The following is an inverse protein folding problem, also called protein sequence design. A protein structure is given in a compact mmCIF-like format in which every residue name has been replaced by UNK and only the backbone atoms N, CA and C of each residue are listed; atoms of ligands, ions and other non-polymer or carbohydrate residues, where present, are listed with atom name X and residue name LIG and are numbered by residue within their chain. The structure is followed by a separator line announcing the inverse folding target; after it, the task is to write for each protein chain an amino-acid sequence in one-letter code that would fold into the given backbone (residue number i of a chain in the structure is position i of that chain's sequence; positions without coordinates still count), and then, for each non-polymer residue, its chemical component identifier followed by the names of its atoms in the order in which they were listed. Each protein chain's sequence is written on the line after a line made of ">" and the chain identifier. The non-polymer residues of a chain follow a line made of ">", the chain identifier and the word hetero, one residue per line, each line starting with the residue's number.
data_IF_135900056489
#
_entry.id   IF_135900056489
#
_cell.length_a   1.000
_cell.length_b   1.000
_cell.length_c   1.000
_cell.angle_alpha   90.00
_cell.angle_beta   90.00
_cell.angle_gamma   90.00
#
_symmetry.space_group_name_H-M   'P 1'
#
loop_
_entity.id
_entity.type
_entity.pdbx_description
1 polymer ?
#
# COMPACT_ATOMS: atom_id res chain seq x y z
N UNK A 1 -19.11 15.32 10.67
CA UNK A 1 -18.27 14.44 12.28
C UNK A 1 -19.16 13.18 12.71
N UNK A 2 -20.66 13.11 12.28
CA UNK A 2 -21.14 12.31 12.40
C UNK A 2 -20.86 10.76 11.78
N UNK A 3 -20.54 10.83 10.22
CA UNK A 3 -20.66 9.28 8.99
C UNK A 3 -19.18 8.29 9.93
N UNK A 4 -18.17 8.85 10.44
CA UNK A 4 -17.08 7.93 11.14
C UNK A 4 -17.37 7.44 12.31
N UNK A 5 -18.17 8.07 13.05
CA UNK A 5 -19.01 7.59 13.96
C UNK A 5 -19.21 6.09 14.13
N UNK A 6 -20.77 6.59 13.15
CA UNK A 6 -21.41 5.64 12.76
C UNK A 6 -20.81 4.20 12.28
N UNK A 7 -19.98 4.37 11.49
CA UNK A 7 -19.29 3.47 10.55
C UNK A 7 -18.15 3.05 11.46
N UNK A 8 -17.71 3.60 12.60
CA UNK A 8 -17.21 2.54 13.59
C UNK A 8 -17.72 1.85 14.08
N UNK A 9 -19.41 2.17 14.50
CA UNK A 9 -20.19 1.18 15.86
C UNK A 9 -20.57 0.49 14.86
N UNK A 10 -20.95 0.43 13.52
CA UNK A 10 -21.62 -0.89 12.96
C UNK A 10 -20.75 -1.62 12.32
N UNK A 11 -19.19 -1.69 12.20
CA UNK A 11 -18.00 -2.09 12.33
C UNK A 11 -18.31 -3.64 12.60
N UNK A 12 -18.36 -3.90 13.75
CA UNK A 12 -18.44 -5.18 14.26
C UNK A 12 -19.28 -5.93 14.40
N UNK A 13 -20.87 -5.67 13.65
CA UNK A 13 -21.51 -6.32 13.22
C UNK A 13 -21.26 -6.74 11.52
N UNK A 14 -20.90 -5.75 10.75
CA UNK A 14 -20.75 -6.22 9.73
C UNK A 14 -19.48 -7.09 9.47
N UNK A 15 -18.68 -7.06 10.53
CA UNK A 15 -17.06 -7.90 10.25
C UNK A 15 -17.92 -9.52 11.18
N UNK A 16 -18.99 -9.41 11.78
CA UNK A 16 -19.29 -10.58 12.13
C UNK A 16 -20.37 -11.36 10.67
N UNK A 17 -20.49 -10.71 10.36
CA UNK A 17 -21.73 -11.18 9.03
C UNK A 17 -20.59 -11.96 8.16
N UNK A 18 -19.63 -10.92 7.73
CA UNK A 18 -18.97 -11.36 6.64
C UNK A 18 -18.08 -12.57 6.80
N UNK A 19 -17.59 -12.60 8.41
CA UNK A 19 -16.81 -13.24 9.10
C UNK A 19 -15.38 -13.24 8.62
N UNK A 20 -15.05 -11.70 8.79
CA UNK A 20 -13.71 -11.57 8.65
C UNK A 20 -12.82 -11.82 10.68
N UNK A 21 -11.24 -11.78 10.43
CA UNK A 21 -10.48 -12.02 11.57
C UNK A 21 -10.43 -10.84 11.88
N UNK A 22 -9.34 -10.12 11.22
CA UNK A 22 -9.29 -8.59 11.29
C UNK A 22 -9.86 -7.86 10.21
N UNK A 23 -9.80 -6.25 11.03
CA UNK A 23 -10.18 -5.24 10.15
C UNK A 23 -8.63 -4.17 10.28
N UNK A 24 -8.35 -3.57 9.24
CA UNK A 24 -7.58 -2.53 9.12
C UNK A 24 -8.15 -1.89 9.13
N UNK A 25 -8.04 -0.54 9.85
CA UNK A 25 -9.00 0.74 10.05
C UNK A 25 -8.48 2.03 9.78
N UNK A 26 -8.90 3.26 8.93
CA UNK A 26 -8.66 4.58 9.14
C UNK A 26 -9.34 5.22 9.12
N UNK A 27 -9.01 6.83 10.05
CA UNK A 27 -9.69 7.55 10.65
C UNK A 27 -10.78 7.30 11.64
N UNK A 28 -10.41 5.95 12.27
CA UNK A 28 -11.49 5.47 13.09
C UNK A 28 -12.27 6.56 14.28
N UNK A 29 -13.02 6.31 14.78
CA UNK A 29 -13.44 6.75 15.99
C UNK A 29 -12.78 6.36 17.12
N UNK A 30 -12.29 6.71 18.46
CA UNK A 30 -12.22 6.28 19.22
C UNK A 30 -12.98 6.22 20.34
N UNK A 31 -12.71 4.45 21.04
CA UNK A 31 -12.95 4.34 22.11
C UNK A 31 -13.99 2.93 21.89
N UNK A 32 -13.69 2.31 20.73
CA UNK A 32 -14.56 1.02 20.05
C UNK A 32 -13.67 -0.10 20.82
N UNK A 33 -14.53 -1.06 21.58
CA UNK A 33 -13.93 -2.21 22.56
C UNK A 33 -13.14 -3.48 21.32
N UNK A 34 -11.97 -3.62 21.48
CA UNK A 34 -11.07 -4.59 20.89
C UNK A 34 -10.09 -3.88 19.87
N UNK A 35 -10.36 -2.68 19.39
CA UNK A 35 -9.67 -2.08 18.46
C UNK A 35 -8.14 -1.13 19.04
N UNK A 36 -7.26 -2.29 18.34
CA UNK A 36 -5.87 -1.50 18.68
C UNK A 36 -5.41 -0.02 17.49
N UNK A 37 -4.89 0.48 18.77
CA UNK A 37 -4.30 2.10 18.31
C UNK A 37 -3.17 2.46 19.25
N UNK A 38 -2.53 3.43 18.75
CA UNK A 38 -1.59 4.49 19.38
C UNK A 38 -1.40 5.59 19.35
N UNK A 39 -1.64 6.55 20.52
CA UNK A 39 -0.95 7.79 20.39
C UNK A 39 -3.01 8.15 20.36
N UNK A 40 -2.38 9.50 21.35
CA UNK A 40 -3.65 10.23 21.77
C UNK A 40 -4.33 10.66 19.83
N UNK A 41 -3.91 10.99 18.86
CA UNK A 41 -4.68 11.15 17.46
C UNK A 41 -4.51 9.88 16.67
N UNK A 42 -5.17 9.06 17.05
CA UNK A 42 -4.83 7.60 15.90
C UNK A 42 -5.74 7.94 14.70
N UNK A 43 -5.23 7.59 14.08
CA UNK A 43 -5.87 7.88 12.27
C UNK A 43 -5.64 6.28 11.72
N UNK A 44 -4.97 5.65 12.24
CA UNK A 44 -4.77 4.16 12.30
C UNK A 44 -5.57 3.45 12.97
N UNK A 45 -5.86 1.71 12.68
CA UNK A 45 -5.97 1.17 13.94
C UNK A 45 -6.16 -0.50 13.11
N UNK A 46 -6.05 -1.21 14.37
CA UNK A 46 -6.61 -2.92 13.78
C UNK A 46 -7.44 -3.34 14.93
N UNK A 47 -9.06 -3.86 14.66
CA UNK A 47 -9.94 -4.17 15.15
C UNK A 47 -9.62 -6.11 14.79
N UNK A 48 -9.35 -6.01 16.17
CA UNK A 48 -9.37 -7.74 16.24
C UNK A 48 -11.12 -8.29 16.24
N UNK A 49 -11.41 -9.23 15.69
CA UNK A 49 -12.41 -9.43 15.20
C UNK A 49 -13.11 -11.46 15.65
N UNK A 50 -11.46 -11.82 15.77
CA UNK A 50 -12.13 -13.39 16.16
C UNK A 50 -11.34 -13.72 17.37
N UNK A 51 -11.56 -14.60 18.85
CA UNK A 51 -10.73 -14.57 20.11
C UNK A 51 -9.51 -15.36 19.42
N UNK A 52 -9.50 -16.43 18.54
CA UNK A 52 -8.32 -16.89 17.82
C UNK A 52 -7.36 -16.08 17.34
N UNK A 53 -7.39 -14.91 17.07
CA UNK A 53 -6.42 -14.21 16.53
C UNK A 53 -5.75 -13.31 17.58
N UNK A 54 -4.44 -13.82 17.66
CA UNK A 54 -3.36 -12.71 18.87
C UNK A 54 -3.68 -11.68 17.72
N UNK A 55 -2.38 -10.49 18.49
CA UNK A 55 -2.39 -9.30 17.44
C UNK A 55 -1.47 -8.09 18.24
N UNK A 56 0.09 -8.52 18.21
CA UNK A 56 0.94 -8.55 18.99
C UNK A 56 1.53 -6.59 18.39
N UNK A 57 1.32 -5.56 18.93
CA UNK A 57 1.33 -4.17 18.56
C UNK A 57 2.99 -3.78 18.90
N UNK A 58 3.78 -3.48 17.63
CA UNK A 58 4.62 -3.06 17.21
C UNK A 58 4.85 -1.68 17.47
N UNK A 59 4.44 -1.12 18.91
CA UNK A 59 4.44 0.00 19.54
C UNK A 59 5.68 1.26 19.20
N UNK A 60 6.82 0.74 18.80
CA UNK A 60 8.09 0.99 18.22
C UNK A 60 8.72 1.78 17.26
N UNK A 61 7.65 0.60 15.97
CA UNK A 61 7.15 0.75 14.75
C UNK A 61 6.32 1.83 14.45
N UNK A 62 5.37 2.01 15.08
CA UNK A 62 4.04 2.16 15.27
C UNK A 62 4.04 3.78 15.39
N UNK A 63 3.20 4.83 14.42
CA UNK A 63 2.47 6.24 14.85
C UNK A 63 1.39 6.31 14.67
N UNK A 64 0.56 7.60 15.34
CA UNK A 64 -0.34 7.88 14.66
C UNK A 64 -1.31 7.59 13.69
N UNK A 65 -0.33 7.88 12.63
CA UNK A 65 -1.13 7.25 11.16
C UNK A 65 -0.55 6.06 10.20
N UNK A 66 -0.08 5.05 11.31
CA UNK A 66 0.51 4.13 10.98
C UNK A 66 0.94 3.02 12.05
N UNK A 67 -0.20 2.19 12.20
CA UNK A 67 -0.16 0.79 12.86
C UNK A 67 0.42 -0.36 12.38
N UNK A 68 1.11 -1.09 13.30
CA UNK A 68 2.40 -2.13 13.22
C UNK A 68 1.87 -3.16 13.97
N UNK A 69 1.16 -4.36 13.36
CA UNK A 69 0.79 -5.31 14.35
C UNK A 69 1.07 -6.83 13.73
N UNK A 70 1.80 -7.61 14.75
CA UNK A 70 2.11 -9.26 14.08
C UNK A 70 1.29 -9.97 14.39
N UNK A 71 0.70 -10.48 13.17
CA UNK A 71 -0.95 -11.18 13.43
C UNK A 71 -0.58 -13.04 13.83
N UNK A 72 -0.64 -14.02 14.55
CA UNK A 72 -0.63 -14.69 15.18
C UNK A 72 -1.85 -15.86 14.96
N UNK A 73 -1.91 -16.80 14.83
CA UNK A 73 -0.68 -17.57 14.22
C UNK A 73 -0.40 -17.98 12.92
N UNK A 74 -1.20 -16.87 12.17
CA UNK A 74 -0.51 -17.07 10.72
C UNK A 74 0.98 -16.14 10.34
N UNK A 75 1.94 -15.67 11.12
CA UNK A 75 2.99 -15.44 11.19
C UNK A 75 2.73 -14.24 9.97
N UNK A 76 1.98 -13.25 10.27
CA UNK A 76 2.14 -12.10 8.94
C UNK A 76 2.51 -10.54 10.02
N UNK A 77 2.81 -9.87 9.43
CA UNK A 77 2.68 -8.20 10.14
C UNK A 77 1.94 -7.80 8.88
N UNK A 78 1.07 -7.02 8.97
CA UNK A 78 -0.12 -5.83 9.11
C UNK A 78 0.26 -4.61 9.51
N UNK A 79 0.26 -3.69 8.56
CA UNK A 79 0.07 -2.14 8.58
C UNK A 79 -0.89 -1.47 8.28
N UNK A 80 -1.80 -1.39 9.26
CA UNK A 80 -2.75 0.11 8.71
C UNK A 80 -1.86 1.24 8.71
N UNK A 81 -2.09 2.01 7.50
CA UNK A 81 -1.93 3.36 7.30
C UNK A 81 -2.68 4.28 6.99
N UNK A 82 -2.76 5.85 7.61
CA UNK A 82 -3.61 6.88 6.73
C UNK A 82 -2.41 8.05 6.25
N UNK A 83 -2.20 8.37 5.25
CA UNK A 83 -1.80 9.01 4.40
C UNK A 83 -2.40 10.30 3.99
N UNK A 84 -2.43 11.23 5.15
CA UNK A 84 -3.49 12.54 4.95
C UNK A 84 -3.40 13.36 4.02
N UNK A 85 -4.16 13.85 3.62
CA UNK A 85 -4.54 14.57 2.22
C UNK A 85 -3.74 15.66 2.51
N UNK A 86 -3.63 16.42 3.99
CA UNK A 86 -3.05 17.66 3.96
C UNK A 86 -1.72 17.74 4.91
N UNK A 87 -1.09 16.51 4.95
CA UNK A 87 0.27 16.17 5.04
C UNK A 87 1.25 15.81 3.63
N UNK A 88 2.15 16.45 3.63
CA UNK A 88 3.62 15.77 2.35
C UNK A 88 3.51 14.56 2.53
N UNK A 89 3.35 13.82 1.55
CA UNK A 89 3.46 12.10 1.00
C UNK A 89 4.85 11.63 1.79
N UNK A 90 5.77 12.38 1.30
CA UNK A 90 6.88 11.97 1.94
C UNK A 90 7.66 11.26 3.41
N UNK A 91 6.67 12.26 4.16
CA UNK A 91 6.69 11.90 5.91
C UNK A 91 6.07 10.61 6.05
N UNK A 92 5.21 10.51 5.37
CA UNK A 92 4.34 9.10 5.17
C UNK A 92 4.91 8.12 4.61
N UNK A 93 6.07 8.13 3.39
CA UNK A 93 6.72 7.47 2.70
C UNK A 93 7.98 6.71 3.69
N UNK A 94 8.10 8.07 4.75
CA UNK A 94 9.58 7.46 4.85
C UNK A 94 9.22 7.17 6.27
N UNK A 95 8.12 6.96 6.90
CA UNK A 95 7.48 5.84 7.95
C UNK A 95 7.25 4.49 7.46
N UNK A 96 6.92 4.21 6.31
CA UNK A 96 6.58 2.76 5.86
C UNK A 96 7.77 2.27 5.36
N UNK A 97 9.17 3.44 4.77
CA UNK A 97 10.31 2.80 4.52
C UNK A 97 11.11 2.33 5.77
N UNK A 98 11.10 3.19 6.95
CA UNK A 98 11.51 2.68 8.08
C UNK A 98 11.20 1.41 8.48
N UNK A 99 10.02 0.92 8.73
CA UNK A 99 9.47 0.19 9.07
C UNK A 99 9.41 -1.64 8.14
N UNK A 100 9.13 -0.98 6.41
CA UNK A 100 9.66 -1.97 5.92
C UNK A 100 11.58 -2.67 5.70
N UNK A 101 12.13 -1.62 6.39
CA UNK A 101 13.69 -1.52 6.20
C UNK A 101 14.04 -2.83 7.62
N UNK A 102 13.32 -2.56 8.87
CA UNK A 102 12.80 -3.32 9.68
C UNK A 102 12.45 -3.96 9.83
N UNK A 103 11.35 -4.66 9.15
CA UNK A 103 10.85 -6.09 8.83
C UNK A 103 11.09 -6.81 7.56
N UNK A 104 12.75 -6.32 6.96
CA UNK A 104 12.68 -6.96 5.92
C UNK A 104 12.59 -8.25 5.94
N UNK A 105 12.58 -8.73 4.64
CA UNK A 105 12.49 -10.18 4.63
C UNK A 105 10.81 -10.70 5.30
N UNK A 106 10.40 -10.43 6.00
CA UNK A 106 9.31 -10.69 6.40
C UNK A 106 7.69 -10.67 5.73
N UNK A 107 6.90 -11.51 6.18
CA UNK A 107 5.51 -11.58 5.37
C UNK A 107 4.59 -10.57 5.87
N UNK A 108 4.18 -9.30 5.07
CA UNK A 108 3.68 -8.32 5.32
C UNK A 108 2.62 -7.40 4.40
N UNK A 109 1.45 -7.49 5.05
CA UNK A 109 0.35 -7.08 4.54
C UNK A 109 0.21 -5.33 4.62
N UNK A 110 0.52 -4.33 4.05
CA UNK A 110 -0.32 -2.82 4.08
C UNK A 110 -1.56 -2.63 3.67
N UNK A 111 -2.41 -2.11 4.40
CA UNK A 111 -3.18 -1.81 4.09
C UNK A 111 -3.39 0.37 4.10
N UNK A 112 -3.90 0.74 2.99
CA UNK A 112 -3.48 2.09 3.07
C UNK A 112 -4.50 2.93 2.66
N UNK A 113 -5.22 4.25 3.27
CA UNK A 113 -5.63 5.02 2.00
C UNK A 113 -4.15 5.99 2.03
N UNK A 114 -3.46 6.30 0.78
CA UNK A 114 -2.58 7.17 0.54
C UNK A 114 -3.54 8.26 -0.28
N UNK A 115 -4.54 8.87 -0.29
CA UNK A 115 -4.98 9.80 -0.66
C UNK A 115 -3.81 10.45 -2.33
N UNK A 116 -3.18 9.28 -3.15
CA UNK A 116 -2.99 9.44 -4.08
C UNK A 116 -3.80 8.94 -5.20
N UNK A 117 -4.15 9.60 -6.85
CA UNK A 117 -4.18 8.73 -7.78
C UNK A 117 -3.18 8.42 -9.03
N UNK A 118 -3.27 7.12 -8.88
CA UNK A 118 -2.61 6.36 -9.90
C UNK A 118 -3.58 5.24 -11.13
N UNK A 119 -3.11 5.46 -12.49
CA UNK A 119 -3.68 4.56 -13.03
C UNK A 119 -3.26 2.80 -12.32
N UNK A 120 -1.88 2.78 -11.68
CA UNK A 120 -1.34 1.52 -11.14
C UNK A 120 -2.58 0.52 -9.84
N UNK A 121 -3.12 1.09 -9.95
CA UNK A 121 -4.43 1.13 -8.76
C UNK A 121 -5.68 1.83 -9.15
N UNK A 122 -5.69 1.61 -11.04
CA UNK A 122 -6.82 2.20 -11.40
C UNK A 122 -7.57 3.09 -11.36
N UNK A 123 -7.34 4.39 -10.82
CA UNK A 123 -7.74 5.48 -11.08
C UNK A 123 -7.80 6.20 -12.56
N UNK A 124 -9.17 7.12 -12.64
CA UNK A 124 -9.58 7.53 -13.97
C UNK A 124 -8.09 8.81 -14.35
N UNK A 125 -8.17 9.00 -15.88
CA UNK A 125 -7.03 9.74 -16.41
C UNK A 125 -7.43 11.34 -15.16
N UNK A 126 -8.86 11.58 -15.47
CA UNK A 126 -9.24 12.88 -14.78
C UNK A 126 -9.07 13.26 -13.80
N UNK A 127 -8.78 12.16 -12.63
CA UNK A 127 -7.94 11.90 -11.35
C UNK A 127 -6.73 12.27 -10.67
N UNK A 128 -6.00 12.28 -12.16
CA UNK A 128 -4.21 12.05 -11.82
C UNK A 128 -3.57 13.37 -12.74
N UNK A 129 -4.68 13.58 -14.21
CA UNK A 129 -3.88 14.30 -15.42
C UNK A 129 -4.51 15.70 -14.97
N UNK A 130 -3.59 16.94 -14.87
CA UNK A 130 -4.18 18.19 -15.01
C UNK A 130 -4.61 18.63 -13.70
N UNK A 131 -4.17 18.18 -12.48
CA UNK A 131 -4.71 18.12 -11.50
C UNK A 131 -3.73 19.03 -10.23
N UNK A 132 -2.94 19.50 -10.84
CA UNK A 132 -1.74 20.14 -10.21
C UNK A 132 -0.92 19.46 -9.45
N UNK A 133 0.21 20.41 -9.21
CA UNK A 133 1.88 19.74 -9.07
C UNK A 133 1.59 19.17 -8.02
N UNK A 134 0.96 19.12 -6.81
CA UNK A 134 0.89 18.20 -5.53
C UNK A 134 0.19 17.14 -5.92
N UNK A 135 -1.12 16.95 -6.78
CA UNK A 135 -1.37 15.64 -7.28
C UNK A 135 -0.64 14.92 -7.96
N UNK A 136 -0.09 15.33 -8.49
CA UNK A 136 1.17 14.65 -9.31
C UNK A 136 2.39 14.04 -9.18
N UNK A 137 2.91 14.72 -7.97
CA UNK A 137 4.15 14.94 -6.56
C UNK A 137 3.94 13.59 -6.14
N UNK A 138 2.49 13.05 -5.55
CA UNK A 138 1.99 12.09 -4.45
C UNK A 138 1.98 11.43 -5.70
N UNK A 139 1.20 11.15 -6.73
CA UNK A 139 0.78 9.89 -7.57
C UNK A 139 2.57 9.51 -7.88
N UNK A 140 3.89 10.46 -8.70
CA UNK A 140 5.07 9.84 -8.66
C UNK A 140 5.85 9.31 -7.52
N UNK A 141 5.49 9.62 -6.38
CA UNK A 141 6.12 9.42 -5.30
C UNK A 141 5.74 8.04 -4.85
N UNK A 142 4.80 7.98 -5.11
CA UNK A 142 3.58 6.60 -4.62
C UNK A 142 4.00 5.53 -5.33
N UNK A 143 4.06 6.00 -6.41
CA UNK A 143 4.49 4.99 -7.61
C UNK A 143 5.98 4.43 -7.38
N UNK A 144 6.89 5.23 -7.54
CA UNK A 144 7.97 5.23 -7.23
C UNK A 144 8.38 4.08 -6.03
N UNK A 145 8.06 4.84 -5.07
CA UNK A 145 7.92 4.12 -3.48
C UNK A 145 7.31 2.56 -3.59
N UNK A 146 6.45 2.13 -4.37
CA UNK A 146 5.91 0.78 -4.62
C UNK A 146 7.32 0.21 -5.58
N UNK A 147 6.90 0.68 -6.75
CA UNK A 147 8.28 -0.36 -7.39
C UNK A 147 9.36 -0.55 -6.80
N UNK A 148 10.13 0.82 -5.92
CA UNK A 148 11.32 0.50 -5.89
C UNK A 148 11.65 -0.16 -4.66
N UNK A 149 10.65 -0.65 -3.65
CA UNK A 149 10.30 -1.47 -2.83
C UNK A 149 10.02 -3.37 -3.22
N UNK A 150 9.37 -2.81 -4.09
CA UNK A 150 9.14 -4.47 -5.20
C UNK A 150 7.28 -4.86 -4.20
N UNK A 151 7.07 -3.89 -3.96
CA UNK A 151 5.80 -4.08 -3.57
C UNK A 151 4.92 -4.66 -4.36
N UNK A 152 4.30 -5.40 -4.43
CA UNK A 152 2.60 -6.72 -4.97
C UNK A 152 1.47 -5.14 -5.01
N UNK A 153 1.02 -4.98 -5.36
CA UNK A 153 -0.17 -4.30 -5.61
C UNK A 153 -1.74 -5.03 -6.05
N UNK A 154 -2.58 -5.07 -4.77
CA UNK A 154 -3.56 -6.66 -5.36
C UNK A 154 -4.84 -5.99 -5.72
N UNK A 155 -4.92 -4.16 -5.22
CA UNK A 155 -6.36 -4.10 -5.97
C UNK A 155 -6.84 -4.73 -7.61
N UNK A 156 -7.52 -4.59 -7.57
CA UNK A 156 -8.19 -5.18 -9.40
C UNK A 156 -9.13 -4.03 -10.10
N UNK A 157 -9.15 -4.23 -11.14
CA UNK A 157 -9.67 -3.61 -12.23
C UNK A 157 -11.33 -4.28 -12.16
N UNK A 158 -11.98 -3.62 -12.91
CA UNK A 158 -13.48 -3.95 -13.04
C UNK A 158 -14.40 -4.29 -11.43
N UNK A 159 -13.71 -3.17 -10.47
CA UNK A 159 -14.51 -2.90 -9.05
C UNK A 159 -15.03 -1.82 -8.98
N UNK A 160 -16.07 -1.72 -7.98
CA UNK A 160 -16.19 -0.21 -7.64
C UNK A 160 -15.17 0.47 -6.86
N UNK A 161 -15.46 2.13 -7.11
CA UNK A 161 -14.30 3.01 -6.71
C UNK A 161 -14.15 2.18 -5.05
N UNK A 162 -12.62 2.26 -4.70
CA UNK A 162 -12.31 2.31 -3.02
C UNK A 162 -13.20 3.98 -2.02
N UNK A 163 -13.42 4.59 -3.00
CA UNK A 163 -14.22 6.16 -2.11
C UNK A 163 -14.75 6.53 -3.04
N UNK A 164 -16.34 6.35 -2.44
CA UNK A 164 -18.01 6.97 -3.51
C UNK A 164 -17.88 8.85 -2.27
N UNK A 165 -17.83 9.36 -2.41
CA UNK A 165 -17.94 10.79 -1.51
C UNK A 165 -19.10 11.37 -2.33
N UNK A 166 -19.28 12.51 -2.32
CA UNK A 166 -20.16 13.77 -2.74
C UNK A 166 -19.80 14.57 -4.43
N UNK A 167 -18.50 14.32 -4.10
CA UNK A 167 -17.73 15.20 -5.16
C UNK A 167 -17.05 14.19 -6.01
N UNK A 168 -17.92 13.00 -6.67
CA UNK A 168 -17.52 11.94 -7.07
C UNK A 168 -16.57 10.64 -6.10
N UNK A 169 -16.15 9.73 -7.31
CA UNK A 169 -15.98 8.74 -6.50
C UNK A 169 -14.02 8.24 -6.88
N UNK A 170 -13.54 7.43 -6.18
CA UNK A 170 -12.00 7.65 -6.95
C UNK A 170 -11.11 6.15 -6.10
N UNK A 171 -10.53 5.84 -6.69
CA UNK A 171 -9.89 4.73 -5.95
C UNK A 171 -8.00 5.18 -5.03
N UNK A 172 -8.46 5.35 -3.68
CA UNK A 172 -7.49 6.37 -3.09
C UNK A 172 -6.48 5.11 -2.08
N UNK A 173 -7.44 4.03 -1.48
CA UNK A 173 -7.59 3.09 -0.86
C UNK A 173 -6.53 1.58 -1.78
N UNK A 174 -5.45 1.42 -0.83
CA UNK A 174 -4.38 0.36 -1.61
C UNK A 174 -4.19 -0.87 -0.76
N UNK A 175 -4.19 -2.09 -1.60
CA UNK A 175 -3.56 -3.50 -0.60
C UNK A 175 -2.40 -3.25 -0.83
N UNK A 176 -1.11 -3.53 -0.28
CA UNK A 176 0.23 -3.66 -0.55
C UNK A 176 0.40 -5.74 -0.18
N UNK A 177 1.55 -5.78 -0.63
CA UNK A 177 2.21 -6.94 -0.05
C UNK A 177 3.75 -6.65 -0.15
N UNK A 178 4.57 -7.67 0.38
CA UNK A 178 5.73 -8.47 0.05
C UNK A 178 5.24 -9.74 -0.78
N UNK A 179 6.42 -9.96 -1.76
CA UNK A 179 6.39 -10.73 -2.82
C UNK A 179 6.42 -12.24 -1.80
N UNK A 180 6.49 -12.79 -0.79
CA UNK A 180 6.63 -13.88 0.21
C UNK A 180 5.01 -13.80 0.85
N UNK A 181 4.36 -13.10 0.53
CA UNK A 181 2.76 -13.11 1.14
C UNK A 181 1.96 -13.09 0.03
N UNK A 182 1.11 -14.45 0.24
CA UNK A 182 0.22 -14.84 -0.60
C UNK A 182 -1.55 -14.08 -0.18
N UNK A 183 -1.71 -13.20 -1.08
CA UNK A 183 -3.04 -12.49 -1.04
C UNK A 183 -4.29 -13.13 -1.98
N UNK A 184 -5.42 -13.65 -1.49
CA UNK A 184 -6.10 -14.29 -2.62
C UNK A 184 -7.45 -13.47 -2.26
N UNK A 185 -8.31 -13.70 -3.45
CA UNK A 185 -10.19 -13.53 -3.26
C UNK A 185 -9.97 -12.12 -2.46
N UNK A 186 -9.32 -10.91 -3.14
CA UNK A 186 -9.45 -8.86 -2.88
C UNK A 186 -10.79 -9.24 -3.69
N UNK A 187 -11.64 -8.80 -3.09
CA UNK A 187 -12.88 -8.14 -3.80
C UNK A 187 -12.93 -7.03 -2.62
N UNK A 188 -14.05 -5.87 -3.24
CA UNK A 188 -14.79 -5.09 -2.81
C UNK A 188 -16.18 -5.52 -1.93
N UNK A 189 -16.61 -4.89 -0.74
CA UNK A 189 -17.99 -5.33 -0.57
C UNK A 189 -18.80 -4.23 -0.40
N UNK A 190 -19.64 -3.93 -1.57
CA UNK A 190 -20.19 -2.65 -1.51
C UNK A 190 -21.59 -2.88 -0.75
N UNK A 191 -21.94 -1.24 -0.13
CA UNK A 191 -22.77 -1.18 1.04
C UNK A 191 -22.32 -1.73 1.92
N UNK A 192 -21.24 -2.45 2.84
CA UNK A 192 -21.14 -2.77 3.74
C UNK A 192 -20.78 -1.91 5.25
N UNK A 193 -20.50 -0.61 5.13
CA UNK A 193 -20.53 0.28 5.32
C UNK A 193 -20.99 1.56 5.39
N UNK A 194 -22.07 2.75 6.06
CA UNK A 194 -22.38 3.89 5.64
C UNK A 194 -21.19 4.78 5.63
N UNK A 195 -20.09 4.21 5.68
CA UNK A 195 -18.80 5.17 5.02
C UNK A 195 -18.98 5.73 3.68
N UNK A 196 -18.13 6.40 3.81
CA UNK A 196 -17.74 7.14 2.00
C UNK A 196 -16.86 6.12 1.02
N UNK A 197 -16.35 5.11 2.24
CA UNK A 197 -15.21 4.52 2.02
C UNK A 197 -16.10 3.11 2.32
N UNK A 198 -15.54 2.18 0.79
CA UNK A 198 -16.28 0.46 0.67
C UNK A 198 -15.27 0.01 1.19
N UNK A 199 -15.99 -1.14 2.20
CA UNK A 199 -14.85 -2.26 2.59
C UNK A 199 -13.95 -2.78 1.39
N UNK A 200 -13.07 -3.23 1.75
CA UNK A 200 -11.90 -4.13 0.99
C UNK A 200 -11.78 -5.44 2.11
N UNK A 201 -11.99 -6.41 1.42
CA UNK A 201 -11.59 -7.76 1.76
C UNK A 201 -10.64 -8.70 0.94
N UNK A 202 -9.60 -9.26 1.40
CA UNK A 202 -9.16 -10.66 1.14
C UNK A 202 -8.69 -11.86 1.99
N UNK A 203 -8.13 -12.96 1.47
CA UNK A 203 -7.88 -13.44 2.67
C UNK A 203 -6.32 -13.72 2.39
N UNK A 204 -5.56 -14.05 3.40
CA UNK A 204 -4.17 -14.78 3.22
C UNK A 204 -3.95 -15.46 3.81
N UNK A 205 -2.91 -16.19 3.29
CA UNK A 205 -2.54 -17.46 3.71
C UNK A 205 -1.24 -17.34 5.16
N UNK A 206 -1.80 -18.05 6.02
CA UNK A 206 -0.99 -18.70 7.04
C UNK A 206 0.56 -18.81 6.47
N UNK A 207 1.85 -18.30 7.32
CA UNK A 207 2.75 -19.36 7.00
C UNK A 207 2.47 -21.15 7.20
N UNK A 208 2.86 -21.67 6.33
CA UNK A 208 2.75 -23.08 6.29
C UNK A 208 4.41 -23.34 7.05
N UNK A 209 4.28 -24.39 7.97
CA UNK A 209 5.67 -24.39 8.96
C UNK A 209 6.59 -25.17 8.22
N UNK A 210 6.88 -24.87 7.23
CA UNK A 210 7.97 -25.51 6.22
C UNK A 210 9.40 -25.27 7.05
N UNK A 211 9.72 -26.23 6.78
CA UNK A 211 10.87 -26.42 7.62
C UNK A 211 12.10 -25.82 6.78
N UNK A 212 13.26 -24.57 7.43
CA UNK A 212 14.32 -23.95 7.14
C UNK A 212 14.60 -24.47 5.39
N UNK A 213 14.23 -23.20 5.27
CA UNK A 213 14.66 -22.57 4.20
C UNK A 213 14.66 -21.56 3.74
N UNK A 214 16.43 -21.28 4.44
CA UNK A 214 17.12 -19.74 4.30
C UNK A 214 16.72 -19.20 2.73
N UNK A 215 15.64 -18.25 2.78
CA UNK A 215 15.88 -17.48 1.50
C UNK A 215 17.24 -17.34 0.66
N UNK A 216 18.03 -17.78 -0.30
CA UNK A 216 18.83 -16.96 -0.97
C UNK A 216 19.09 -15.12 -1.03
N UNK A 217 19.72 -14.56 -0.05
CA UNK A 217 19.87 -12.87 -0.18
C UNK A 217 19.54 -12.60 -2.09
N UNK A 218 18.36 -12.36 -2.60
CA UNK A 218 18.46 -12.01 -4.21
C UNK A 218 19.56 -10.60 -3.83
N UNK A 219 20.34 -10.30 -4.48
CA UNK A 219 20.79 -9.00 -4.92
C UNK A 219 20.21 -8.83 -5.95
N UNK A 220 20.20 -7.30 -5.75
CA UNK A 220 19.40 -6.46 -7.15
C UNK A 220 19.41 -6.96 -8.18
N UNK A 221 17.89 -7.25 -8.66
CA UNK A 221 17.91 -7.81 -9.88
C UNK A 221 18.45 -6.76 -10.93
N UNK A 222 19.56 -7.05 -11.53
CA UNK A 222 19.96 -6.52 -12.58
C UNK A 222 19.07 -6.87 -14.28
N UNK A 223 18.37 -5.88 -14.18
CA UNK A 223 17.17 -5.92 -15.49
C UNK A 223 18.84 -6.24 -16.79
N UNK A 224 18.61 -6.98 -17.89
CA UNK A 224 19.49 -7.48 -18.79
C UNK A 224 19.39 -6.61 -19.66
N UNK A 225 20.23 -5.70 -19.97
CA UNK A 225 20.15 -4.14 -20.59
C UNK A 225 20.08 -4.43 -21.60
N UNK A 226 21.41 -5.69 -22.42
CA UNK A 226 21.86 -6.07 -23.00
C UNK A 226 20.94 -6.67 -24.68
N UNK A 227 20.15 -6.78 -24.56
CA UNK A 227 19.25 -7.17 -25.53
C UNK A 227 17.84 -6.35 -25.43
N UNK A 228 17.95 -5.19 -24.85
CA UNK A 228 16.54 -4.39 -25.21
C UNK A 228 17.38 -3.20 -26.27
N UNK A 229 15.72 -3.21 -27.54
CA UNK A 229 15.74 -2.39 -28.10
C UNK A 229 15.51 -1.40 -27.96
N UNK A 230 16.70 -0.23 -27.26
CA UNK A 230 16.65 0.87 -26.96
C UNK A 230 15.72 2.12 -27.83
N UNK A 231 15.91 1.78 -28.92
CA UNK A 231 15.34 2.65 -30.30
C UNK A 231 13.82 2.16 -30.40
N UNK A 232 13.32 1.01 -29.99
CA UNK A 232 12.09 0.89 -30.32
C UNK A 232 11.58 1.11 -29.00
N UNK A 233 12.07 0.93 -27.25
CA UNK A 233 11.08 1.47 -26.41
C UNK A 233 11.30 2.94 -26.55
N UNK A 234 12.33 4.16 -26.51
CA UNK A 234 12.46 5.17 -26.59
C UNK A 234 10.99 5.68 -27.66
N UNK A 235 11.08 5.11 -28.71
CA UNK A 235 9.67 5.59 -30.11
C UNK A 235 8.59 5.48 -29.09
N UNK A 236 8.37 3.93 -28.72
CA UNK A 236 6.93 3.63 -27.97
C UNK A 236 6.74 4.52 -26.36
N UNK A 237 8.04 5.40 -26.09
CA UNK A 237 7.59 5.90 -24.82
C UNK A 237 6.90 7.52 -25.01
N UNK A 238 8.18 8.15 -26.45
CA UNK A 238 7.50 9.22 -27.27
C UNK A 238 6.31 9.04 -28.08
N UNK A 239 5.62 8.03 -28.51
CA UNK A 239 4.68 8.12 -29.29
C UNK A 239 3.26 8.05 -27.98
N UNK A 240 3.66 7.31 -26.69
CA UNK A 240 2.70 7.72 -25.93
C UNK A 240 2.61 9.03 -25.07
N UNK A 241 3.76 9.48 -24.45
CA UNK A 241 3.47 10.57 -23.70
C UNK A 241 3.76 11.71 -24.31
N UNK A 242 3.70 12.36 -25.27
CA UNK A 242 4.18 13.33 -26.14
C UNK A 242 5.11 13.93 -25.58
N UNK A 243 6.48 13.94 -26.51
CA UNK A 243 7.64 14.58 -26.54
C UNK A 243 8.69 15.00 -25.37
N UNK A 244 9.49 14.36 -24.53
CA UNK A 244 10.14 14.59 -23.20
C UNK A 244 11.55 14.19 -24.01
N UNK A 245 11.95 15.96 -24.24
CA UNK A 245 13.83 15.60 -24.74
C UNK A 245 14.77 15.15 -23.86
N UNK A 246 14.63 13.70 -24.10
CA UNK A 246 16.26 13.59 -23.80
C UNK A 246 17.42 14.20 -24.15
N UNK A 247 17.80 14.63 -22.98
CA UNK A 247 19.56 15.99 -23.65
C UNK A 247 20.76 14.87 -24.26
N UNK A 248 20.66 15.02 -25.25
CA UNK A 248 22.43 13.93 -26.09
C UNK A 248 23.17 15.12 -25.05
N UNK A 249 23.78 14.26 -24.03
CA UNK A 249 25.70 14.28 -24.00
C UNK A 249 26.74 13.28 -24.00
N UNK A 250 27.31 13.39 -25.54
CA UNK A 250 28.36 12.04 -25.19
C UNK A 250 29.51 11.79 -24.32
N UNK A 251 29.13 10.99 -22.90
CA UNK A 251 30.28 10.83 -22.29
C UNK A 251 31.49 9.82 -23.42
N UNK A 252 32.52 10.39 -23.45
CA UNK A 252 33.87 9.45 -24.11
C UNK A 252 34.59 8.78 -22.54
N UNK A 253 34.17 7.51 -22.45
CA UNK A 253 34.70 6.67 -21.72
C UNK A 253 36.63 6.27 -21.89
N UNK A 254 36.88 6.40 -21.55
CA UNK A 254 38.32 5.61 -21.78
C UNK A 254 38.78 4.50 -20.74
N UNK A 255 39.70 3.36 -21.64
CA UNK A 255 39.90 2.08 -20.12
C UNK A 255 40.92 2.82 -19.71
N UNK A 256 40.98 2.15 -18.31
CA UNK A 256 42.92 1.78 -18.08
C UNK A 256 43.41 0.83 -18.35
N UNK A 257 44.29 1.36 -18.90
CA UNK A 257 45.55 -0.22 -19.27
C UNK A 257 46.35 -0.66 -18.41
N UNK A 258 46.33 -1.33 -18.20
CA UNK A 258 47.35 -2.40 -17.31
C UNK A 258 49.03 -1.95 -16.97
N UNK A 259 49.09 -1.63 -16.25
CA UNK A 259 51.13 -1.60 -16.14
C UNK A 259 51.27 -1.99 -14.53
N UNK A 260 51.72 -2.95 -14.61
CA UNK A 260 52.23 -3.66 -12.88
C UNK A 260 52.19 -3.23 -11.71
#
# INVERSE_FOLDING_TARGET
>A
MGGSIVATQELPDVVRNIGLGIVLVQEQYKGEPNLLQVGQNAKAGILICRSEIDVSVLAHLSTPRCLVGHVEPYDVHVLSCYFQYSEAIDKHLNCLDRVLNILRGKRILTWLDCNAHSPLWFCERRQHIGRGPETEYRRQRMEGFILGRGLIIHNREDQPCTFAGPRGESNIDLTLSTRNLTVAEWTMNDQASSSDHRLITCRVSGAERSAACAQPTDEPMRFRDRVVDWDRFESTIQFRIDRIPWGTSDVKVASPSRMW
#
